data_IF_607630934345
#
_entry.id   IF_607630934345
#
_cell.length_a   1.000
_cell.length_b   1.000
_cell.length_c   1.000
_cell.angle_alpha   90.00
_cell.angle_beta   90.00
_cell.angle_gamma   90.00
#
_symmetry.space_group_name_H-M   'P 1'
#
loop_
_entity.id
_entity.type
_entity.pdbx_description
1 polymer ?
#
# COMPACT_ATOMS: atom_id res chain seq x y z
N UNK A 1 -17.95 -1.10 -12.90
CA UNK A 1 -17.49 -0.43 -11.51
C UNK A 1 -16.10 -0.96 -11.01
N UNK A 2 -15.47 0.52 -10.93
CA UNK A 2 -14.27 0.04 -10.45
C UNK A 2 -13.05 -0.49 -9.49
N UNK A 3 -13.95 0.05 -8.97
CA UNK A 3 -13.34 -0.75 -7.26
C UNK A 3 -14.13 -2.11 -6.97
N UNK A 4 -13.34 -3.14 -6.57
CA UNK A 4 -14.44 -4.25 -6.10
C UNK A 4 -13.48 -4.57 -4.10
N UNK A 5 -12.99 -4.14 -3.53
CA UNK A 5 -12.35 -4.37 -2.06
C UNK A 5 -11.64 -3.46 -2.10
N UNK A 6 -11.75 -2.52 -0.97
CA UNK A 6 -11.05 -1.20 -0.08
C UNK A 6 -10.53 -2.17 1.01
N UNK A 7 -9.85 -2.22 1.38
CA UNK A 7 -9.26 -2.91 3.21
C UNK A 7 -8.28 -1.45 3.75
N UNK A 8 -8.64 -0.73 4.75
CA UNK A 8 -7.40 -0.46 5.76
C UNK A 8 -7.28 -1.11 6.94
N UNK A 9 -5.87 -0.85 6.69
CA UNK A 9 -5.17 -1.30 8.26
C UNK A 9 -4.24 -0.60 9.00
N UNK A 10 -4.35 -0.21 9.98
CA UNK A 10 -3.71 0.86 11.19
C UNK A 10 -2.97 0.21 12.06
N UNK A 11 -2.01 0.64 12.56
CA UNK A 11 -1.69 0.07 13.67
C UNK A 11 -0.82 1.60 14.91
N UNK A 12 -1.18 1.92 15.79
CA UNK A 12 -0.42 3.47 15.92
C UNK A 12 0.41 2.67 17.54
N UNK A 13 0.72 1.51 17.51
CA UNK A 13 1.37 1.41 18.87
C UNK A 13 2.86 0.86 18.15
N UNK A 14 3.99 1.97 18.34
CA UNK A 14 4.98 2.12 18.03
C UNK A 14 5.89 0.69 18.44
N UNK A 15 5.65 -0.16 19.28
CA UNK A 15 6.73 -1.40 19.58
C UNK A 15 6.60 -2.43 18.48
N UNK A 16 5.08 -2.46 17.33
CA UNK A 16 4.66 -3.49 16.82
C UNK A 16 4.83 -3.07 15.44
N UNK A 17 4.85 -1.76 14.73
CA UNK A 17 5.20 -1.01 13.31
C UNK A 17 6.14 -1.57 13.20
N UNK A 18 7.35 -1.72 13.28
CA UNK A 18 8.97 -2.31 12.66
C UNK A 18 8.68 -4.06 12.46
N UNK A 19 8.03 -4.64 13.33
CA UNK A 19 7.54 -6.16 12.86
C UNK A 19 6.43 -6.31 11.85
N UNK A 20 5.23 -5.59 11.71
CA UNK A 20 4.56 -5.18 10.87
C UNK A 20 4.91 -4.93 9.10
N UNK A 21 5.78 -4.21 9.37
CA UNK A 21 6.35 -3.44 8.35
C UNK A 21 6.79 -4.20 7.18
N UNK A 22 7.69 -5.08 8.00
CA UNK A 22 8.91 -6.11 7.72
C UNK A 22 7.90 -7.47 7.31
N UNK A 23 6.82 -7.93 8.04
CA UNK A 23 5.92 -8.69 7.43
C UNK A 23 5.30 -8.40 6.04
N UNK A 24 4.55 -7.37 6.11
CA UNK A 24 4.13 -6.86 4.88
C UNK A 24 5.09 -6.62 3.82
N UNK A 25 6.06 -5.96 3.97
CA UNK A 25 7.63 -6.12 2.61
C UNK A 25 8.07 -7.48 2.60
N UNK A 26 7.62 -8.68 3.13
CA UNK A 26 8.41 -9.68 2.86
C UNK A 26 7.17 -10.40 2.34
N UNK A 27 6.12 -10.22 2.43
CA UNK A 27 4.59 -10.52 1.99
C UNK A 27 5.16 -10.03 0.10
N UNK A 28 5.43 -8.67 0.22
CA UNK A 28 5.17 -8.55 -1.11
C UNK A 28 6.05 -8.16 -1.74
N UNK A 29 7.64 -8.55 -1.24
CA UNK A 29 9.03 -9.32 -2.20
C UNK A 29 8.28 -10.67 -3.01
N UNK A 30 7.73 -11.46 -1.80
CA UNK A 30 7.71 -12.42 -2.13
C UNK A 30 5.98 -12.96 -3.18
N UNK A 31 5.24 -12.22 -3.17
CA UNK A 31 4.38 -12.14 -4.25
C UNK A 31 4.09 -11.76 -5.50
N UNK A 32 4.66 -11.24 -6.32
CA UNK A 32 5.25 -10.32 -7.29
C UNK A 32 4.58 -9.21 -7.32
N UNK A 33 4.89 -8.55 -6.05
CA UNK A 33 4.41 -6.89 -6.22
C UNK A 33 5.61 -6.10 -6.98
N UNK A 34 5.18 -5.88 -7.58
CA UNK A 34 6.52 -4.31 -8.18
C UNK A 34 5.82 -3.39 -7.25
N UNK A 35 7.52 -2.46 -6.80
CA UNK A 35 7.02 -1.30 -6.46
C UNK A 35 6.95 -0.10 -7.09
N UNK A 36 6.57 0.68 -7.02
CA UNK A 36 6.16 1.54 -8.44
C UNK A 36 6.24 3.43 -8.17
N UNK A 37 6.33 3.53 -6.50
CA UNK A 37 6.81 4.43 -5.66
C UNK A 37 7.10 4.41 -4.60
N UNK A 38 7.94 5.11 -4.01
CA UNK A 38 8.35 5.41 -2.51
C UNK A 38 8.82 6.80 -2.61
N UNK A 39 8.16 7.45 -1.44
CA UNK A 39 8.46 8.69 -0.96
C UNK A 39 9.12 8.92 0.25
N UNK A 40 9.57 9.58 0.97
CA UNK A 40 9.69 10.28 1.91
C UNK A 40 9.39 11.76 2.39
N UNK A 41 8.52 12.23 3.16
CA UNK A 41 8.10 13.46 3.41
C UNK A 41 7.32 13.92 4.55
N UNK A 42 8.34 14.96 5.48
CA UNK A 42 8.05 15.25 7.01
C UNK A 42 8.05 13.56 7.86
N UNK A 43 9.17 12.57 7.31
CA UNK A 43 8.99 11.46 8.18
C UNK A 43 7.80 10.64 8.34
N UNK A 44 6.91 10.50 7.41
CA UNK A 44 6.03 9.99 6.52
C UNK A 44 7.38 9.15 5.56
N UNK A 45 6.69 7.64 5.31
CA UNK A 45 7.36 6.50 4.46
C UNK A 45 6.10 6.53 4.19
N UNK A 46 6.27 6.52 2.35
CA UNK A 46 5.33 6.10 1.62
C UNK A 46 5.50 4.99 0.62
N UNK A 47 5.11 4.15 0.09
CA UNK A 47 5.67 2.73 -0.71
C UNK A 47 4.33 2.45 -1.14
N UNK A 48 3.97 2.29 -2.93
CA UNK A 48 3.19 2.37 -3.84
C UNK A 48 3.64 0.72 -4.24
N UNK A 49 2.75 -0.48 -4.17
CA UNK A 49 3.02 -1.60 -4.95
C UNK A 49 2.21 -1.94 -5.47
N UNK A 50 2.01 -3.06 -6.46
CA UNK A 50 1.10 -3.16 -7.60
C UNK A 50 1.51 -4.50 -7.72
N UNK A 51 0.09 -5.26 -7.42
CA UNK A 51 0.22 -6.71 -8.05
C UNK A 51 -1.06 -7.02 -9.09
N UNK A 52 -0.49 -8.09 -9.96
CA UNK A 52 -1.62 -7.94 -11.63
C UNK A 52 -2.44 -9.26 -11.06
N UNK A 53 -3.80 -9.24 -11.06
CA UNK A 53 -4.68 -9.96 -10.51
C UNK A 53 -5.38 -10.86 -12.21
N UNK A 54 -4.85 -10.23 -13.16
CA UNK A 54 -5.68 -10.86 -14.93
C UNK A 54 -6.71 -10.30 -14.92
N UNK A 55 -7.19 -9.42 -16.24
CA UNK A 55 -7.91 -9.68 -16.80
C UNK A 55 -8.47 -8.28 -15.87
N UNK A 56 -7.31 -7.12 -16.48
CA UNK A 56 -7.26 -6.04 -16.34
C UNK A 56 -7.44 -5.52 -14.57
N UNK A 57 -7.65 -6.29 -13.87
CA UNK A 57 -7.65 -6.12 -12.24
C UNK A 57 -6.19 -6.43 -11.99
N UNK A 58 -6.56 -5.23 -10.93
CA UNK A 58 -4.99 -4.87 -9.99
C UNK A 58 -5.49 -4.87 -8.62
N UNK A 59 -4.32 -4.94 -8.02
CA UNK A 59 -3.94 -5.37 -6.20
C UNK A 59 -3.44 -3.85 -6.39
N UNK A 60 -3.51 -2.41 -5.38
CA UNK A 60 -2.73 -1.44 -5.14
C UNK A 60 -2.35 -1.83 -3.39
N UNK A 61 -0.96 -1.52 -2.82
CA UNK A 61 -0.78 -1.24 -1.11
C UNK A 61 -0.29 0.25 -1.39
N UNK A 62 -0.63 0.73 -0.67
CA UNK A 62 -0.32 1.75 -0.03
C UNK A 62 0.26 1.41 1.43
N UNK A 63 1.68 1.77 1.69
CA UNK A 63 2.07 1.18 2.81
C UNK A 63 2.90 2.87 3.14
N UNK A 64 1.97 3.37 4.34
CA UNK A 64 2.59 4.29 4.92
C UNK A 64 3.09 4.23 6.15
N UNK A 65 4.41 4.45 6.80
CA UNK A 65 5.08 4.73 7.49
C UNK A 65 5.21 5.65 8.10
N UNK A 66 4.95 6.23 9.72
CA UNK A 66 5.23 6.99 10.52
C UNK A 66 5.94 6.86 11.86
N UNK A 67 6.21 7.59 12.41
CA UNK A 67 7.04 7.54 13.84
C UNK A 67 6.57 6.22 15.00
N UNK A 68 4.51 6.61 14.91
CA UNK A 68 3.93 6.16 15.83
C UNK A 68 2.73 5.39 15.54
N UNK A 69 2.67 5.79 14.04
CA UNK A 69 1.82 4.89 12.57
C UNK A 69 2.12 4.16 11.67
N UNK A 70 1.23 3.06 11.36
CA UNK A 70 1.26 2.20 10.03
C UNK A 70 0.62 2.49 9.58
N UNK A 71 -0.37 2.33 8.07
CA UNK A 71 -1.35 2.70 7.40
C UNK A 71 -0.89 1.46 6.81
N UNK A 72 -1.64 0.69 6.10
CA UNK A 72 -1.95 -0.28 4.83
C UNK A 72 -3.43 -0.41 4.66
N UNK A 73 -3.35 0.54 3.16
CA UNK A 73 -4.27 0.20 1.92
C UNK A 73 -4.40 -0.35 1.13
N UNK A 74 -4.99 -1.64 0.90
CA UNK A 74 -4.72 -2.47 -0.36
C UNK A 74 -6.63 -2.28 -1.02
N UNK A 75 -6.29 -1.64 -2.51
CA UNK A 75 -7.31 -1.54 -3.03
C UNK A 75 -7.17 -2.55 -4.26
N UNK A 76 -8.33 -3.31 -4.18
CA UNK A 76 -8.35 -4.34 -5.39
C UNK A 76 -9.17 -3.86 -6.71
N UNK A 77 -9.27 -3.74 -7.70
CA UNK A 77 -10.41 -3.64 -9.07
C UNK A 77 -9.68 -3.62 -10.68
N UNK A 78 -10.68 -3.30 -11.31
CA UNK A 78 -10.20 -2.71 -12.23
C UNK A 78 -9.56 -1.25 -12.15
N UNK A 79 -8.65 -0.92 -11.48
CA UNK A 79 -8.38 0.51 -11.17
C UNK A 79 -6.64 0.50 -11.72
N UNK A 80 -6.30 1.56 -11.90
CA UNK A 80 -5.04 2.11 -12.79
C UNK A 80 -3.92 2.84 -11.52
N UNK A 81 -2.55 3.13 -11.81
CA UNK A 81 -2.15 4.07 -10.99
C UNK A 81 -2.86 5.26 -11.11
N UNK A 82 -3.28 6.02 -11.95
CA UNK A 82 -3.74 7.41 -12.10
C UNK A 82 -5.16 7.26 -11.06
N UNK A 83 -5.54 6.79 -11.24
CA UNK A 83 -6.58 6.28 -9.91
C UNK A 83 -5.89 6.58 -8.64
N UNK A 84 -4.84 5.65 -8.23
CA UNK A 84 -4.29 5.53 -6.73
C UNK A 84 -3.68 6.90 -6.72
N UNK A 85 -2.75 7.94 -7.63
CA UNK A 85 -2.36 8.99 -7.43
C UNK A 85 -3.23 10.43 -6.98
N UNK A 86 -4.46 9.96 -7.58
CA UNK A 86 -5.99 10.94 -7.10
C UNK A 86 -6.55 10.49 -5.83
N UNK A 87 -5.96 9.78 -5.24
CA UNK A 87 -6.82 9.25 -3.92
C UNK A 87 -5.19 9.95 -2.43
N UNK A 88 -4.18 10.32 -3.70
CA UNK A 88 -2.47 9.92 -2.51
C UNK A 88 -2.75 12.17 -2.50
N UNK A 89 -2.84 12.71 -3.43
CA UNK A 89 -2.96 14.35 -3.80
C UNK A 89 -4.58 14.78 -3.84
N UNK A 90 -4.82 14.36 -2.96
CA UNK A 90 -5.88 14.89 -2.34
C UNK A 90 -5.63 15.21 -0.46
#
# INVERSE_FOLDING_TARGET
>A
RKLDMLRILSCNCPSLIPSIRNYAVAIYKNNRYQLLMQENEDGEKTSIYKRGLGKNKNEFVLLSVERDELNIINVIGNVSLNDIRQLHDQ
#
